data_IF_051194568729
#
_entry.id   IF_051194568729
#
_cell.length_a   1.000
_cell.length_b   1.000
_cell.length_c   1.000
_cell.angle_alpha   90.00
_cell.angle_beta   90.00
_cell.angle_gamma   90.00
#
_symmetry.space_group_name_H-M   'P 1'
#
loop_
_entity.id
_entity.type
_entity.pdbx_description
1 polymer ?
#
# COMPACT_ATOMS: atom_id res chain seq x y z
N UNK A 1 -19.38 20.34 -40.84
CA UNK A 1 -20.21 21.08 -39.83
C UNK A 1 -19.92 21.20 -38.32
N UNK A 2 -18.76 21.80 -37.48
CA UNK A 2 -18.25 21.82 -36.46
C UNK A 2 -19.21 22.34 -35.02
N UNK A 3 -19.83 21.72 -34.00
CA UNK A 3 -20.17 22.90 -32.99
C UNK A 3 -19.04 23.26 -31.95
N UNK A 4 -19.32 24.75 -31.74
CA UNK A 4 -18.69 25.49 -31.44
C UNK A 4 -18.17 24.93 -29.97
N UNK A 5 -16.71 25.31 -29.37
CA UNK A 5 -16.64 25.36 -28.30
C UNK A 5 -17.06 26.49 -27.45
N UNK A 6 -17.91 26.46 -26.03
CA UNK A 6 -17.96 27.87 -25.45
C UNK A 6 -17.28 28.00 -24.25
N UNK A 7 -15.91 29.01 -23.99
CA UNK A 7 -15.35 29.44 -23.26
C UNK A 7 -16.07 30.14 -22.30
N UNK A 8 -16.61 29.63 -20.95
CA UNK A 8 -16.82 30.36 -20.02
C UNK A 8 -15.38 31.17 -18.83
N UNK A 9 -15.08 32.31 -19.25
CA UNK A 9 -14.24 32.98 -18.28
C UNK A 9 -15.02 33.61 -17.26
N UNK A 10 -14.11 32.90 -16.27
CA UNK A 10 -14.44 33.62 -15.11
C UNK A 10 -13.25 34.46 -14.42
N UNK A 11 -13.05 35.31 -14.16
CA UNK A 11 -11.96 36.59 -13.55
C UNK A 11 -12.03 36.55 -12.39
N UNK A 12 -11.14 35.92 -11.89
CA UNK A 12 -10.48 36.21 -10.72
C UNK A 12 -8.71 36.32 -10.34
N UNK A 13 -8.07 36.91 -9.80
CA UNK A 13 -6.75 37.24 -9.97
C UNK A 13 -6.19 35.80 -10.23
N UNK A 14 -5.21 35.80 -10.91
CA UNK A 14 -3.90 36.20 -11.24
C UNK A 14 -3.18 34.75 -10.88
N UNK A 15 -3.33 33.52 -11.48
CA UNK A 15 -3.07 31.85 -11.23
C UNK A 15 -3.60 31.33 -12.43
N UNK A 16 -3.10 31.54 -13.68
CA UNK A 16 -4.22 30.61 -14.68
C UNK A 16 -3.09 28.83 -13.94
N UNK A 17 -4.19 28.15 -13.33
CA UNK A 17 -3.82 26.74 -13.12
C UNK A 17 -4.41 26.30 -14.52
N UNK A 18 -3.76 25.99 -15.19
CA UNK A 18 -4.00 25.01 -16.44
C UNK A 18 -3.75 23.31 -15.42
N UNK A 19 -5.15 23.17 -15.56
CA UNK A 19 -5.60 21.71 -15.19
C UNK A 19 -5.40 21.12 -16.77
N UNK A 20 -4.30 20.21 -17.07
CA UNK A 20 -4.31 19.30 -17.93
C UNK A 20 -5.14 18.21 -17.45
N UNK A 21 -6.21 18.11 -19.26
CA UNK A 21 -6.68 17.24 -19.07
C UNK A 21 -6.08 15.57 -19.36
N UNK A 22 -5.97 14.90 -18.65
CA UNK A 22 -5.61 13.69 -18.63
C UNK A 22 -6.36 13.13 -19.19
N UNK A 23 -6.00 12.59 -20.87
CA UNK A 23 -7.18 11.57 -22.00
C UNK A 23 -7.39 10.95 -20.96
N UNK A 24 -8.55 10.62 -20.85
CA UNK A 24 -9.71 9.26 -20.39
C UNK A 24 -8.99 8.09 -21.15
N UNK A 25 -8.37 7.88 -22.19
CA UNK A 25 -8.20 6.78 -22.61
C UNK A 25 -6.67 7.36 -23.44
N UNK A 26 -5.98 6.80 -22.19
CA UNK A 26 -4.05 6.53 -22.71
C UNK A 26 -4.19 4.87 -22.77
N UNK A 27 -4.11 4.57 -24.09
CA UNK A 27 -3.76 3.14 -24.04
C UNK A 27 -2.35 2.91 -24.17
N UNK A 28 -2.39 2.02 -23.32
CA UNK A 28 -1.04 1.51 -22.63
C UNK A 28 -0.48 0.25 -23.24
N UNK A 29 0.20 0.68 -24.55
CA UNK A 29 0.73 -0.24 -25.30
C UNK A 29 1.64 -1.13 -24.59
N UNK A 30 1.95 -2.79 -24.88
CA UNK A 30 2.58 -3.71 -24.51
C UNK A 30 2.65 -4.28 -23.28
N UNK A 31 3.46 -5.02 -22.99
CA UNK A 31 3.53 -6.20 -21.52
C UNK A 31 3.95 -5.45 -20.68
N UNK A 32 3.01 -5.66 -19.51
CA UNK A 32 3.27 -5.26 -18.23
C UNK A 32 3.51 -6.32 -17.03
N UNK A 33 4.88 -6.41 -16.46
CA UNK A 33 5.19 -7.15 -15.14
C UNK A 33 5.27 -6.82 -13.93
N UNK A 34 4.27 -7.61 -13.26
CA UNK A 34 3.40 -7.10 -11.70
C UNK A 34 4.26 -8.13 -11.17
N UNK A 35 5.86 -7.96 -10.62
CA UNK A 35 5.95 -8.71 -9.69
C UNK A 35 5.27 -8.70 -8.14
N UNK A 36 5.12 -9.97 -7.40
CA UNK A 36 3.74 -9.55 -6.29
C UNK A 36 2.66 -9.97 -6.76
N UNK A 37 2.54 -10.07 -8.06
CA UNK A 37 1.16 -10.01 -8.63
C UNK A 37 -0.14 -10.96 -7.87
N UNK A 38 0.52 -12.25 -6.95
CA UNK A 38 -0.71 -12.97 -6.36
C UNK A 38 -0.70 -12.59 -4.70
N UNK A 39 0.03 -11.52 -4.81
CA UNK A 39 0.03 -10.17 -3.54
C UNK A 39 -1.35 -9.41 -3.26
N UNK A 40 -1.65 -9.00 -1.88
CA UNK A 40 -2.84 -7.99 -2.44
C UNK A 40 -2.63 -6.60 -2.75
N UNK A 41 -1.41 -5.97 -3.14
CA UNK A 41 -1.50 -4.59 -4.27
C UNK A 41 -1.72 -5.73 -5.91
N UNK A 42 -1.02 -6.35 -5.87
CA UNK A 42 -0.58 -7.26 -6.92
C UNK A 42 -2.10 -7.30 -7.80
N UNK A 43 -2.94 -8.27 -7.24
CA UNK A 43 -3.84 -8.63 -7.76
C UNK A 43 -5.35 -7.06 -7.86
N UNK A 44 -4.94 -5.95 -6.78
CA UNK A 44 -5.95 -5.07 -7.08
C UNK A 44 -5.44 -4.08 -7.69
N UNK A 45 -4.23 -4.07 -8.22
CA UNK A 45 -3.52 -3.04 -9.92
C UNK A 45 -4.00 -4.22 -10.61
N UNK A 46 -3.81 -5.45 -10.88
CA UNK A 46 -4.39 -6.22 -11.93
C UNK A 46 -5.62 -6.27 -12.55
N UNK A 47 -6.70 -5.94 -11.53
CA UNK A 47 -8.06 -5.48 -11.76
C UNK A 47 -8.34 -4.33 -12.11
N UNK A 48 -7.67 -3.11 -11.50
CA UNK A 48 -7.50 -1.41 -11.96
C UNK A 48 -7.07 -1.52 -13.54
N UNK A 49 -6.23 -2.25 -13.83
CA UNK A 49 -5.41 -2.15 -15.32
C UNK A 49 -6.38 -2.78 -16.21
N UNK A 50 -7.05 -3.79 -15.48
CA UNK A 50 -7.99 -4.49 -16.90
C UNK A 50 -9.00 -3.66 -17.09
N UNK A 51 -9.61 -2.46 -15.52
CA UNK A 51 -10.81 -1.87 -16.11
C UNK A 51 -10.18 -0.69 -16.87
N UNK A 52 -8.66 0.06 -16.59
CA UNK A 52 -7.99 0.89 -17.76
C UNK A 52 -7.88 0.00 -19.24
N UNK A 53 -8.32 -0.68 -19.57
CA UNK A 53 -8.32 -1.66 -20.76
C UNK A 53 -6.61 -2.13 -21.52
N UNK A 54 -6.08 -2.16 -20.11
CA UNK A 54 -4.99 -2.84 -20.17
C UNK A 54 -4.82 -4.45 -20.57
N UNK A 55 -4.38 -5.38 -21.38
CA UNK A 55 -4.86 -6.81 -21.52
C UNK A 55 -3.55 -7.35 -21.66
N UNK A 56 -2.62 -7.02 -21.81
CA UNK A 56 -0.86 -8.12 -21.59
C UNK A 56 -0.52 -7.57 -20.29
N UNK A 57 -0.61 -8.37 -19.77
CA UNK A 57 -0.18 -8.77 -18.29
C UNK A 57 0.36 -9.85 -17.50
N UNK A 58 1.34 -9.29 -17.10
CA UNK A 58 2.56 -11.18 -16.45
C UNK A 58 2.63 -10.54 -15.21
N UNK A 59 2.44 -11.61 -14.54
CA UNK A 59 2.34 -11.73 -13.12
C UNK A 59 3.50 -12.44 -12.40
N UNK A 60 4.51 -12.29 -11.71
CA UNK A 60 5.95 -13.03 -11.33
C UNK A 60 5.67 -12.89 -10.05
N UNK A 61 5.46 -14.35 -9.09
CA UNK A 61 5.53 -14.42 -7.74
C UNK A 61 5.59 -15.76 -7.30
N UNK A 62 5.96 -15.92 -5.96
CA UNK A 62 6.59 -16.80 -5.28
C UNK A 62 5.66 -17.89 -5.17
N UNK A 63 4.23 -17.66 -5.64
CA UNK A 63 3.15 -18.35 -5.50
C UNK A 63 1.82 -18.45 -6.83
N UNK A 64 1.42 -19.22 -7.25
CA UNK A 64 0.80 -19.28 -8.06
C UNK A 64 -0.71 -18.56 -7.92
N UNK A 65 -0.89 -18.12 -9.55
CA UNK A 65 -1.95 -16.74 -9.56
C UNK A 65 -3.50 -17.74 -9.37
N UNK A 66 -3.49 -17.79 -8.15
CA UNK A 66 -4.92 -18.24 -8.24
C UNK A 66 -6.09 -17.36 -7.72
N UNK A 67 -6.61 -16.67 -8.78
CA UNK A 67 -7.76 -15.88 -8.87
C UNK A 67 -8.64 -15.65 -9.95
N UNK A 68 -9.97 -15.81 -9.76
CA UNK A 68 -11.26 -15.60 -11.29
C UNK A 68 -10.14 -15.21 -12.47
N UNK A 69 -9.53 -14.53 -12.54
CA UNK A 69 -8.72 -13.67 -13.51
C UNK A 69 -7.51 -14.43 -14.12
N UNK A 70 -7.50 -15.72 -13.47
CA UNK A 70 -6.20 -16.50 -13.97
C UNK A 70 -6.17 -16.49 -15.83
N UNK A 71 -7.19 -16.35 -16.34
CA UNK A 71 -7.28 -17.09 -18.06
C UNK A 71 -6.70 -15.76 -19.00
N UNK A 72 -6.61 -14.65 -18.10
CA UNK A 72 -6.33 -13.46 -18.57
C UNK A 72 -4.64 -12.81 -18.33
N UNK A 73 -4.25 -13.33 -17.28
CA UNK A 73 -2.71 -13.43 -16.91
C UNK A 73 -2.11 -14.01 -16.82
N UNK A 74 -0.93 -13.67 -17.65
CA UNK A 74 0.05 -14.46 -17.68
C UNK A 74 1.30 -14.77 -16.73
N UNK A 75 0.89 -15.89 -16.02
CA UNK A 75 1.51 -16.38 -14.56
C UNK A 75 3.32 -16.83 -14.88
N UNK A 76 4.21 -16.32 -13.84
CA UNK A 76 5.30 -16.59 -13.58
C UNK A 76 5.38 -16.88 -12.35
N UNK A 77 5.58 -18.64 -12.20
CA UNK A 77 6.02 -18.95 -10.45
C UNK A 77 7.82 -18.81 -10.37
N UNK A 78 7.83 -17.86 -9.55
CA UNK A 78 9.60 -17.74 -9.17
C UNK A 78 9.68 -16.81 -7.94
N UNK A 79 11.39 -16.78 -7.86
CA UNK A 79 11.55 -15.79 -6.75
C UNK A 79 12.34 -14.76 -7.75
N UNK A 80 11.91 -13.59 -6.91
CA UNK A 80 12.78 -12.32 -7.98
C UNK A 80 14.74 -12.88 -7.27
N UNK A 81 14.55 -13.29 -6.68
CA UNK A 81 16.15 -13.10 -6.39
C UNK A 81 16.91 -14.39 -6.74
N UNK A 82 16.46 -14.86 -7.94
CA UNK A 82 16.77 -15.82 -9.03
C UNK A 82 16.66 -15.31 -10.52
N UNK A 83 17.98 -14.97 -11.42
CA UNK A 83 18.69 -14.72 -12.48
C UNK A 83 17.66 -14.85 -13.23
N UNK A 84 17.52 -16.11 -13.63
CA UNK A 84 16.72 -16.87 -14.42
C UNK A 84 15.65 -16.61 -14.69
N UNK A 85 15.07 -16.72 -13.06
CA UNK A 85 13.60 -16.65 -13.03
C UNK A 85 12.94 -14.79 -13.93
N UNK A 86 14.11 -14.16 -12.68
CA UNK A 86 13.87 -12.60 -14.07
C UNK A 86 13.71 -12.29 -14.94
N UNK A 87 14.99 -13.00 -15.83
CA UNK A 87 15.17 -12.99 -16.81
C UNK A 87 14.54 -13.58 -17.73
N UNK A 88 13.55 -14.52 -17.10
CA UNK A 88 12.52 -15.41 -18.14
C UNK A 88 11.34 -14.38 -18.24
N UNK A 89 10.86 -13.58 -16.71
CA UNK A 89 9.76 -13.23 -16.33
C UNK A 89 10.02 -11.88 -17.26
N UNK A 90 10.91 -11.13 -17.25
CA UNK A 90 11.24 -9.92 -17.83
C UNK A 90 10.91 -9.88 -19.59
N UNK A 91 11.10 -10.74 -20.36
CA UNK A 91 10.95 -11.17 -21.73
C UNK A 91 9.69 -10.22 -22.29
N UNK A 92 9.70 -9.15 -23.36
CA UNK A 92 8.75 -8.96 -23.73
C UNK A 92 8.50 -7.74 -23.38
N UNK A 93 9.05 -7.22 -21.99
CA UNK A 93 8.01 -6.49 -21.24
C UNK A 93 8.63 -4.84 -21.14
N UNK A 94 7.36 -4.28 -21.51
CA UNK A 94 7.66 -2.70 -21.84
C UNK A 94 7.58 -1.95 -20.45
N UNK A 95 6.81 -2.34 -19.40
CA UNK A 95 6.92 -1.60 -18.11
C UNK A 95 6.72 -2.56 -16.83
N UNK A 96 7.42 -2.35 -16.08
CA UNK A 96 7.55 -3.17 -14.44
C UNK A 96 6.59 -2.46 -13.71
N UNK A 97 5.74 -2.75 -12.83
CA UNK A 97 5.59 -2.50 -11.48
C UNK A 97 5.85 -3.57 -10.38
N UNK A 98 6.78 -2.84 -9.25
CA UNK A 98 7.34 -4.00 -8.82
C UNK A 98 6.87 -3.37 -7.06
N UNK A 99 6.04 -5.14 -6.82
CA UNK A 99 4.80 -4.80 -5.62
C UNK A 99 5.68 -6.13 -5.11
N UNK A 100 6.32 -6.48 -5.28
CA UNK A 100 7.14 -7.85 -4.46
C UNK A 100 7.79 -7.30 -3.46
N UNK A 101 7.74 -7.75 -2.31
CA UNK A 101 8.54 -7.49 -0.97
C UNK A 101 8.49 -8.14 0.02
N UNK A 102 9.78 -8.93 0.95
CA UNK A 102 9.63 -9.63 2.10
C UNK A 102 8.92 -8.57 2.99
N UNK A 103 8.08 -9.35 3.93
CA UNK A 103 6.92 -8.33 4.70
C UNK A 103 8.14 -8.33 6.17
N UNK A 104 7.62 -7.61 6.84
CA UNK A 104 8.35 -7.21 8.57
C UNK A 104 8.52 -7.84 9.19
N UNK A 105 7.85 -9.30 9.05
CA UNK A 105 7.53 -10.64 9.95
C UNK A 105 8.95 -11.16 9.50
N UNK A 106 9.64 -11.44 8.59
CA UNK A 106 10.40 -12.16 7.80
C UNK A 106 11.71 -12.03 8.72
N UNK A 107 12.29 -12.80 8.30
CA UNK A 107 14.05 -13.08 9.06
C UNK A 107 14.71 -11.94 8.04
N UNK A 108 15.42 -10.74 8.85
CA UNK A 108 16.31 -9.74 8.44
C UNK A 108 17.28 -9.93 7.20
N UNK A 109 17.53 -11.24 7.16
CA UNK A 109 18.06 -12.22 5.73
C UNK A 109 17.35 -12.26 4.67
N UNK A 110 16.29 -12.56 4.86
CA UNK A 110 14.93 -12.90 3.63
C UNK A 110 14.33 -11.00 3.10
N UNK A 111 14.03 -10.53 4.23
CA UNK A 111 14.25 -9.11 3.81
C UNK A 111 14.93 -8.18 3.05
N UNK A 112 16.59 -8.20 3.48
CA UNK A 112 17.15 -7.84 2.82
C UNK A 112 17.57 -8.33 1.56
N UNK A 113 17.72 -9.80 1.06
CA UNK A 113 17.72 -10.41 0.24
C UNK A 113 16.70 -10.55 -1.14
N UNK A 114 15.42 -9.95 -0.79
CA UNK A 114 14.29 -9.84 -1.13
C UNK A 114 14.52 -8.22 -1.82
N UNK A 115 14.33 -7.49 -0.67
CA UNK A 115 13.94 -6.39 -1.11
C UNK A 115 15.23 -5.51 -1.89
N UNK A 116 16.60 -5.76 -1.51
CA UNK A 116 17.35 -5.13 -2.04
C UNK A 116 18.44 -5.86 -3.34
N UNK A 117 18.37 -7.13 -2.92
CA UNK A 117 19.31 -7.81 -4.44
C UNK A 117 18.00 -8.49 -5.26
N UNK A 118 16.95 -8.69 -5.03
CA UNK A 118 15.92 -9.07 -6.01
C UNK A 118 15.31 -7.98 -6.26
N UNK A 119 15.55 -6.58 -6.28
CA UNK A 119 15.26 -5.28 -6.60
C UNK A 119 16.26 -5.12 -7.48
N UNK A 120 17.48 -4.72 -7.18
CA UNK A 120 18.47 -4.62 -8.24
C UNK A 120 18.65 -5.84 -9.13
N UNK A 121 18.29 -6.92 -8.94
CA UNK A 121 18.39 -7.89 -10.01
C UNK A 121 16.94 -7.58 -11.11
N UNK A 122 15.99 -7.12 -10.49
CA UNK A 122 14.76 -6.66 -11.64
C UNK A 122 15.13 -5.24 -12.22
N UNK A 123 15.88 -4.31 -11.92
CA UNK A 123 16.44 -3.09 -12.46
C UNK A 123 17.57 -3.56 -13.58
N UNK A 124 18.65 -4.45 -13.33
CA UNK A 124 19.47 -4.70 -14.07
C UNK A 124 18.78 -5.54 -15.33
N UNK A 125 18.02 -6.27 -15.49
CA UNK A 125 16.78 -7.11 -16.01
C UNK A 125 16.34 -5.98 -17.45
N UNK A 126 15.76 -4.84 -16.57
CA UNK A 126 14.85 -3.96 -16.83
C UNK A 126 15.36 -3.06 -18.08
N UNK A 127 16.96 -2.41 -17.61
CA UNK A 127 17.83 -2.05 -18.27
C UNK A 127 18.21 -2.62 -19.49
N UNK A 128 18.98 -4.18 -19.35
CA UNK A 128 18.80 -4.65 -20.56
C UNK A 128 17.51 -5.16 -21.81
N UNK A 129 16.95 -4.85 -21.14
CA UNK A 129 15.62 -5.15 -21.82
C UNK A 129 14.81 -3.80 -22.45
N UNK A 130 15.72 -2.49 -21.98
CA UNK A 130 15.18 -1.63 -22.71
C UNK A 130 13.99 -1.15 -22.30
N UNK A 131 13.76 -2.06 -21.03
CA UNK A 131 12.09 -1.47 -20.46
C UNK A 131 11.87 0.28 -20.35
N UNK A 132 10.85 0.70 -20.74
CA UNK A 132 10.57 2.26 -20.90
C UNK A 132 10.13 2.46 -19.59
N UNK A 133 9.71 1.82 -18.01
CA UNK A 133 9.18 2.50 -17.09
C UNK A 133 9.57 1.09 -16.00
N UNK A 134 9.84 1.81 -14.96
CA UNK A 134 10.01 0.69 -13.48
C UNK A 134 9.03 1.24 -12.57
N UNK A 135 8.25 0.79 -12.38
CA UNK A 135 7.36 1.67 -10.99
C UNK A 135 7.89 1.22 -9.59
N UNK A 136 8.29 1.52 -8.43
CA UNK A 136 8.99 0.53 -7.61
C UNK A 136 7.77 1.14 -6.28
N UNK A 137 7.24 0.02 -6.12
CA UNK A 137 6.69 0.47 -4.83
C UNK A 137 7.49 0.74 -3.44
N UNK A 138 7.83 1.57 -2.90
CA UNK A 138 8.33 1.48 -1.61
C UNK A 138 7.64 1.30 -0.35
N UNK A 139 7.83 2.40 0.58
CA UNK A 139 7.15 2.25 2.10
C UNK A 139 7.42 4.04 2.90
N UNK A 140 6.28 4.44 3.29
CA UNK A 140 6.56 5.62 4.57
C UNK A 140 7.40 5.00 5.58
N UNK A 141 7.83 3.62 5.54
CA UNK A 141 8.68 3.34 6.34
C UNK A 141 10.24 3.97 6.77
N UNK A 142 10.22 4.15 5.28
CA UNK A 142 11.83 4.83 4.94
C UNK A 142 12.35 6.14 5.82
N UNK A 143 11.02 6.85 6.51
CA UNK A 143 11.34 7.67 7.42
C UNK A 143 11.55 7.49 9.08
N UNK A 144 10.95 6.18 9.51
CA UNK A 144 11.38 5.99 10.29
C UNK A 144 10.22 6.27 11.36
N UNK A 145 10.50 7.08 12.66
CA UNK A 145 9.55 7.56 13.36
C UNK A 145 10.10 9.18 13.70
N UNK A 146 9.41 9.74 12.83
CA UNK A 146 9.60 11.47 12.51
C UNK A 146 9.37 12.15 14.22
N UNK A 147 10.19 13.04 14.38
CA UNK A 147 9.67 14.31 15.11
C UNK A 147 8.30 15.52 14.63
N UNK A 148 7.93 15.47 13.77
CA UNK A 148 7.37 16.02 12.70
C UNK A 148 5.96 16.20 12.08
N UNK A 149 5.55 16.14 11.03
CA UNK A 149 4.47 16.16 10.26
C UNK A 149 3.65 17.10 10.08
N UNK A 150 3.57 17.59 8.48
CA UNK A 150 3.49 16.00 7.59
C UNK A 150 4.70 15.64 7.13
N UNK A 151 5.45 14.60 7.13
CA UNK A 151 6.44 14.21 6.04
C UNK A 151 6.48 14.54 4.53
N UNK A 152 7.54 15.47 4.06
CA UNK A 152 7.87 15.38 2.60
C UNK A 152 8.46 14.62 2.36
N UNK A 153 8.73 14.71 0.55
CA UNK A 153 9.49 13.41 0.03
C UNK A 153 11.13 13.48 0.34
N UNK A 154 11.49 14.35 0.47
CA UNK A 154 13.11 14.78 0.67
C UNK A 154 13.48 15.46 1.97
N UNK A 155 12.84 14.45 3.39
CA UNK A 155 12.78 14.31 4.84
C UNK A 155 14.05 13.29 4.86
N UNK A 156 14.91 13.14 5.72
CA UNK A 156 15.52 12.20 6.42
C UNK A 156 14.94 11.20 6.33
N UNK A 157 15.78 10.03 5.37
CA UNK A 157 15.31 8.45 5.51
C UNK A 157 16.16 7.90 6.75
N UNK A 158 15.74 7.58 7.93
CA UNK A 158 16.27 7.11 9.30
C UNK A 158 15.99 5.39 9.28
N UNK A 159 14.68 5.04 8.74
CA UNK A 159 14.39 3.33 8.81
C UNK A 159 14.14 3.25 10.05
N UNK A 160 12.84 2.21 10.05
CA UNK A 160 13.03 1.59 11.64
C UNK A 160 12.95 0.06 11.15
N UNK A 161 13.81 -0.62 12.04
CA UNK A 161 13.98 -2.22 11.88
C UNK A 161 14.47 -2.46 10.63
N UNK A 162 14.69 -3.91 10.27
CA UNK A 162 15.32 -4.30 9.02
C UNK A 162 14.47 -3.60 7.72
N UNK A 163 13.11 -3.98 7.96
CA UNK A 163 12.76 -3.63 6.60
C UNK A 163 12.65 -2.29 6.26
N UNK A 164 12.59 -1.07 7.27
CA UNK A 164 12.79 0.31 6.91
C UNK A 164 14.27 0.57 6.12
N UNK A 165 15.34 0.23 7.05
CA UNK A 165 16.42 0.30 6.46
C UNK A 165 16.74 -0.61 4.88
N UNK A 166 15.79 -1.41 4.53
CA UNK A 166 15.57 -2.41 3.21
C UNK A 166 15.12 -1.94 2.25
N UNK A 167 14.27 -0.72 2.74
CA UNK A 167 13.51 0.13 2.03
C UNK A 167 14.16 1.12 1.37
N UNK A 168 14.95 1.95 2.15
CA UNK A 168 15.98 2.78 2.15
C UNK A 168 17.01 1.97 0.92
N UNK A 169 17.61 1.14 1.35
CA UNK A 169 18.49 0.43 -0.20
C UNK A 169 18.33 0.12 -0.84
N UNK A 170 16.90 -0.31 -0.95
CA UNK A 170 16.19 -0.39 -2.57
C UNK A 170 16.03 0.92 -3.41
N UNK A 171 15.14 1.73 -3.12
CA UNK A 171 15.61 3.29 -3.45
C UNK A 171 16.73 3.82 -3.76
N UNK A 172 18.22 3.62 -3.12
CA UNK A 172 19.25 3.92 -3.48
C UNK A 172 19.41 3.07 -4.77
N UNK A 173 19.17 1.80 -5.31
CA UNK A 173 19.26 0.97 -5.89
C UNK A 173 18.70 1.77 -7.24
N UNK A 174 17.25 2.24 -7.14
CA UNK A 174 16.56 2.24 -7.79
C UNK A 174 16.90 4.23 -8.34
N UNK A 175 17.49 4.78 -7.38
CA UNK A 175 18.21 6.27 -7.44
C UNK A 175 19.89 6.15 -8.78
N UNK A 176 20.10 4.77 -8.52
CA UNK A 176 21.36 4.35 -9.63
C UNK A 176 21.05 4.05 -10.91
N UNK A 177 19.87 3.58 -10.88
CA UNK A 177 19.15 2.94 -11.92
C UNK A 177 18.64 4.25 -12.85
N UNK A 178 18.19 5.11 -11.83
CA UNK A 178 17.42 6.53 -12.81
C UNK A 178 19.20 7.23 -13.33
N UNK A 179 20.39 7.22 -12.65
CA UNK A 179 21.00 8.05 -12.91
C UNK A 179 22.01 7.40 -14.30
N UNK A 180 21.70 5.97 -14.77
CA UNK A 180 21.95 5.28 -15.74
C UNK A 180 20.82 5.36 -16.71
N UNK A 181 19.72 6.22 -16.78
CA UNK A 181 19.12 6.48 -17.49
C UNK A 181 17.31 5.80 -17.79
N UNK A 182 17.62 5.06 -16.80
CA UNK A 182 16.22 3.94 -16.37
C UNK A 182 15.24 4.78 -16.01
N UNK A 183 13.62 5.32 -16.39
CA UNK A 183 12.77 5.84 -15.38
C UNK A 183 12.30 5.19 -14.69
N UNK A 184 12.78 5.20 -13.50
CA UNK A 184 12.14 4.77 -12.29
C UNK A 184 11.31 5.59 -11.07
N UNK A 185 9.88 5.80 -11.42
CA UNK A 185 8.50 6.47 -10.57
C UNK A 185 9.21 5.39 -9.24
N UNK A 186 9.25 6.02 -7.81
CA UNK A 186 9.40 5.44 -6.55
C UNK A 186 8.11 6.26 -5.78
N UNK A 187 7.10 4.95 -5.54
CA UNK A 187 5.58 5.61 -5.05
C UNK A 187 5.98 4.78 -3.39
N UNK A 188 5.78 6.09 -2.31
CA UNK A 188 6.32 5.80 -0.91
C UNK A 188 4.71 6.03 -0.07
N UNK A 189 4.25 4.88 -0.31
CA UNK A 189 2.71 4.38 0.08
C UNK A 189 2.83 4.49 1.76
N UNK A 190 1.53 5.23 1.87
CA UNK A 190 1.07 4.73 3.40
C UNK A 190 0.53 3.50 3.92
N UNK A 191 0.03 2.94 5.01
CA UNK A 191 -0.68 2.01 5.46
C UNK A 191 -1.73 1.40 4.34
N UNK A 192 -2.14 0.71 3.21
CA UNK A 192 -3.03 0.75 2.71
C UNK A 192 -3.47 -0.47 2.80
N UNK A 193 -5.09 -0.35 2.65
CA UNK A 193 -6.36 -1.61 3.12
C UNK A 193 -7.21 -1.22 1.58
N UNK A 194 -8.01 -2.51 1.85
CA UNK A 194 -9.24 -2.35 1.00
C UNK A 194 -10.02 -3.84 1.09
N UNK A 195 -10.17 -4.46 -0.26
CA UNK A 195 -10.52 -5.38 -0.43
C UNK A 195 -9.41 -6.41 -0.88
N UNK A 196 -9.49 -8.03 -0.10
CA UNK A 196 -8.68 -9.22 -0.75
C UNK A 196 -7.23 -8.50 0.79
N UNK A 197 -7.83 -7.70 1.29
CA UNK A 197 -6.82 -7.13 3.05
C UNK A 197 -7.32 -7.77 4.57
N UNK A 198 -6.67 -8.27 4.76
CA UNK A 198 -7.16 -8.49 6.31
C UNK A 198 -6.54 -8.06 7.40
N UNK A 199 -5.20 -9.29 7.79
CA UNK A 199 -4.00 -9.08 8.69
C UNK A 199 -4.74 -8.38 10.02
N UNK A 200 -4.05 -7.02 10.25
CA UNK A 200 -4.11 -6.81 11.93
C UNK A 200 -5.47 -6.05 11.55
N UNK A 201 -6.08 -5.62 10.53
CA UNK A 201 -7.50 -4.74 10.50
C UNK A 201 -8.88 -5.80 10.80
N UNK A 202 -8.37 -6.89 10.45
CA UNK A 202 -9.48 -8.41 10.27
C UNK A 202 -9.59 -8.80 11.95
N UNK A 203 -8.73 -8.11 12.92
CA UNK A 203 -9.36 -7.86 14.28
C UNK A 203 -10.40 -7.19 14.57
N UNK A 204 -10.42 -5.75 14.63
CA UNK A 204 -11.37 -4.48 14.30
C UNK A 204 -12.24 -5.32 13.76
N UNK A 205 -12.45 -5.61 12.55
CA UNK A 205 -13.92 -5.81 11.60
C UNK A 205 -14.53 -7.36 12.58
N UNK A 206 -13.78 -8.27 13.03
CA UNK A 206 -14.21 -9.15 13.42
C UNK A 206 -14.89 -8.80 14.37
N UNK A 207 -14.35 -7.94 15.83
CA UNK A 207 -15.34 -7.46 16.84
C UNK A 207 -16.33 -6.66 16.40
N UNK A 208 -16.22 -5.92 15.53
CA UNK A 208 -17.44 -4.97 15.20
C UNK A 208 -18.74 -5.94 14.27
N UNK A 209 -18.30 -6.52 13.55
CA UNK A 209 -19.15 -7.63 13.24
C UNK A 209 -19.89 -8.55 14.08
N UNK A 210 -19.33 -8.87 15.35
CA UNK A 210 -19.88 -10.20 16.02
C UNK A 210 -19.98 -8.83 17.53
N UNK A 211 -20.26 -7.63 16.96
CA UNK A 211 -21.14 -7.12 18.35
C UNK A 211 -20.45 -6.55 19.89
N UNK A 212 -19.00 -6.25 19.32
CA UNK A 212 -18.23 -5.80 20.54
C UNK A 212 -17.61 -4.73 20.12
N UNK A 213 -17.44 -3.66 21.35
CA UNK A 213 -16.46 -2.85 21.18
C UNK A 213 -14.83 -2.99 20.76
N UNK A 214 -14.00 -1.93 21.01
CA UNK A 214 -12.51 -2.44 20.32
C UNK A 214 -11.84 -1.72 20.91
N UNK A 215 -11.02 -2.28 21.71
CA UNK A 215 -9.51 -1.68 22.61
C UNK A 215 -8.81 -0.51 21.02
N UNK A 216 -8.32 0.20 22.02
CA UNK A 216 -7.32 1.32 21.62
C UNK A 216 -5.78 1.47 22.87
N UNK A 217 -5.10 1.16 22.03
CA UNK A 217 -3.95 1.73 22.64
C UNK A 217 -3.81 3.00 22.99
N UNK A 218 -3.70 3.73 23.84
CA UNK A 218 -3.97 5.59 23.85
C UNK A 218 -5.40 5.92 24.43
N UNK A 219 -5.56 7.42 23.87
CA UNK A 219 -7.06 7.68 24.10
C UNK A 219 -7.28 7.56 22.19
N UNK A 220 -6.00 7.77 21.42
CA UNK A 220 -6.56 7.68 19.89
C UNK A 220 -6.81 9.38 19.34
N UNK A 221 -5.86 10.21 19.85
CA UNK A 221 -6.50 11.41 19.66
C UNK A 221 -5.63 11.54 18.24
N UNK A 222 -4.17 10.70 18.37
CA UNK A 222 -3.18 10.37 17.02
C UNK A 222 -3.94 10.53 15.90
N UNK A 223 -3.00 10.90 14.82
CA UNK A 223 -3.36 11.39 13.28
C UNK A 223 -3.17 9.98 12.92
N UNK A 224 -3.44 8.99 11.80
CA UNK A 224 -2.68 7.83 11.37
C UNK A 224 -3.19 7.60 10.19
N UNK A 225 -2.84 7.99 9.17
CA UNK A 225 -3.30 8.37 7.78
C UNK A 225 -3.09 7.17 7.16
N UNK A 226 -3.81 6.72 6.44
CA UNK A 226 -4.34 5.61 5.85
C UNK A 226 -4.53 5.33 3.74
N UNK A 227 -4.56 4.77 3.83
CA UNK A 227 -4.54 4.63 1.89
C UNK A 227 -5.71 3.42 1.67
N UNK A 228 -6.29 3.80 0.39
CA UNK A 228 -7.57 2.97 0.05
C UNK A 228 -6.60 2.50 -1.07
N UNK A 229 -6.37 0.69 -1.20
CA UNK A 229 -5.65 0.43 -2.38
C UNK A 229 -6.12 0.75 -3.83
N UNK A 230 -7.33 1.53 -3.85
CA UNK A 230 -7.76 1.54 -5.11
C UNK A 230 -7.02 2.86 -5.97
N UNK A 231 -6.96 3.63 -4.73
CA UNK A 231 -6.24 5.26 -4.75
C UNK A 231 -4.72 4.81 -5.26
N UNK A 232 -4.51 3.84 -4.76
CA UNK A 232 -2.69 3.33 -4.45
C UNK A 232 -2.95 2.57 -5.86
N UNK A 233 -3.61 2.28 -6.31
CA UNK A 233 -3.88 1.51 -7.94
C UNK A 233 -3.68 2.62 -8.85
N UNK A 234 -4.62 3.99 -8.61
CA UNK A 234 -4.49 5.17 -9.57
C UNK A 234 -3.74 5.77 -9.69
N UNK A 235 -2.32 5.84 -8.39
CA UNK A 235 -0.69 6.68 -8.63
C UNK A 235 -0.29 6.00 -9.46
N UNK A 236 -0.54 4.31 -9.31
CA UNK A 236 0.24 3.61 -9.67
C UNK A 236 0.22 3.93 -11.52
N UNK A 237 -1.28 4.33 -12.19
CA UNK A 237 -1.58 4.24 -13.08
C UNK A 237 -1.16 5.35 -13.98
N UNK A 238 -1.16 6.76 -12.92
CA UNK A 238 -0.24 7.40 -13.10
C UNK A 238 0.85 7.54 -13.80
N UNK A 239 1.96 6.78 -12.72
CA UNK A 239 3.44 6.95 -12.76
C UNK A 239 3.25 6.03 -13.88
N UNK A 240 2.78 5.28 -14.58
CA UNK A 240 2.96 4.51 -15.75
C UNK A 240 3.01 5.10 -16.70
N UNK A 241 1.82 5.92 -16.96
CA UNK A 241 1.05 7.11 -17.57
C UNK A 241 1.13 8.05 -18.56
N UNK A 242 1.74 8.76 -17.53
CA UNK A 242 1.95 10.26 -17.77
C UNK A 242 3.77 10.57 -17.90
N UNK A 243 4.12 11.61 -18.37
CA UNK A 243 5.02 11.89 -19.36
C UNK A 243 6.32 11.23 -18.40
N UNK A 244 7.43 10.70 -18.62
CA UNK A 244 9.01 10.53 -18.43
C UNK A 244 9.31 11.30 -17.27
N UNK A 245 9.94 12.52 -17.55
CA UNK A 245 10.18 13.87 -17.24
C UNK A 245 9.29 14.19 -15.99
N UNK A 246 8.16 13.60 -16.17
CA UNK A 246 7.49 14.48 -15.13
C UNK A 246 7.36 13.53 -13.63
N UNK A 247 7.45 12.50 -14.19
CA UNK A 247 7.04 10.58 -13.20
C UNK A 247 8.67 10.10 -12.65
N UNK A 248 9.52 10.82 -13.27
CA UNK A 248 10.87 10.27 -13.07
C UNK A 248 11.69 10.79 -11.87
N UNK A 249 10.70 10.61 -10.44
CA UNK A 249 10.72 11.54 -8.98
C UNK A 249 10.22 10.31 -7.98
N UNK A 250 10.04 10.66 -6.85
CA UNK A 250 9.63 9.76 -5.74
C UNK A 250 8.29 10.56 -5.37
N UNK A 251 7.55 9.87 -4.96
CA UNK A 251 6.36 10.31 -4.34
C UNK A 251 5.44 9.83 -2.72
N UNK A 252 5.19 11.07 -1.74
CA UNK A 252 4.36 10.06 -1.09
C UNK A 252 2.74 10.17 -1.25
N UNK A 253 2.35 8.90 -1.47
CA UNK A 253 0.71 8.33 -1.01
C UNK A 253 0.32 8.03 -0.01
N UNK A 254 -1.03 8.90 0.32
CA UNK A 254 -1.90 8.67 1.03
C UNK A 254 -3.25 8.91 0.90
N UNK A 255 -4.25 9.09 2.40
CA UNK A 255 -5.39 9.80 2.01
C UNK A 255 -5.64 11.38 2.01
N UNK A 256 -5.81 11.54 1.53
CA UNK A 256 -5.98 13.00 1.72
C UNK A 256 -7.17 13.65 2.85
N UNK A 257 -8.28 13.05 3.28
CA UNK A 257 -9.37 13.20 4.25
C UNK A 257 -8.63 12.20 5.07
N UNK A 258 -8.59 12.38 6.74
CA UNK A 258 -8.17 11.54 7.73
C UNK A 258 -8.28 12.55 8.88
N UNK A 259 -9.13 11.84 10.23
CA UNK A 259 -9.13 12.27 11.51
C UNK A 259 -8.26 11.85 12.14
N UNK A 260 -8.72 11.36 13.32
CA UNK A 260 -8.26 10.93 14.88
C UNK A 260 -8.28 9.10 14.76
N UNK A 261 -7.24 8.67 14.70
CA UNK A 261 -7.12 7.25 15.13
C UNK A 261 -8.86 6.54 15.46
N UNK A 262 -9.25 6.90 16.83
CA UNK A 262 -10.52 6.62 17.23
C UNK A 262 -11.48 7.04 15.98
N UNK A 263 -11.92 8.50 16.08
CA UNK A 263 -13.14 9.26 14.93
C UNK A 263 -12.78 7.85 13.52
N UNK A 264 -11.71 7.33 13.04
CA UNK A 264 -11.54 6.97 11.79
C UNK A 264 -11.87 5.13 12.19
N UNK A 265 -11.72 4.59 13.63
CA UNK A 265 -12.01 3.54 13.51
C UNK A 265 -13.03 3.17 14.44
N UNK A 266 -13.93 4.55 15.23
CA UNK A 266 -15.22 4.51 15.30
C UNK A 266 -16.49 4.25 13.88
N UNK A 267 -15.52 4.58 12.73
CA UNK A 267 -16.65 4.76 12.03
C UNK A 267 -17.19 3.68 11.32
N UNK A 268 -16.18 2.33 11.75
CA UNK A 268 -16.27 1.00 11.62
C UNK A 268 -17.50 -0.05 12.61
N UNK A 269 -16.81 0.65 13.52
CA UNK A 269 -18.34 0.09 14.75
C UNK A 269 -19.52 1.02 14.29
N UNK A 270 -20.40 1.99 14.07
CA UNK A 270 -20.73 3.04 13.84
C UNK A 270 -21.69 2.61 12.29
N UNK A 271 -21.18 1.42 11.85
CA UNK A 271 -21.33 0.94 10.47
C UNK A 271 -21.87 -0.25 10.46
N UNK A 272 -21.31 -0.92 11.24
CA UNK A 272 -22.14 -2.74 12.01
C UNK A 272 -22.80 -2.07 12.96
N UNK A 273 -23.78 -1.29 13.22
CA UNK A 273 -24.83 -0.82 13.68
C UNK A 273 -25.12 -1.41 15.20
N UNK A 274 -24.31 -1.60 15.93
CA UNK A 274 -24.40 -2.50 17.32
C UNK A 274 -24.71 -1.51 18.45
N UNK A 275 -23.98 -0.25 17.92
CA UNK A 275 -23.89 1.01 18.94
C UNK A 275 -23.00 0.94 19.85
N UNK A 276 -21.74 0.03 19.75
CA UNK A 276 -20.31 -0.20 20.47
C UNK A 276 -19.18 0.77 20.04
N UNK A 277 -18.66 1.04 21.50
CA UNK A 277 -17.80 2.23 21.28
C UNK A 277 -15.77 1.35 21.26
N UNK A 278 -15.22 2.49 21.02
CA UNK A 278 -13.78 2.34 21.33
C UNK A 278 -13.19 3.40 22.11
N UNK A 279 -12.67 1.85 23.11
CA UNK A 279 -12.34 2.13 23.96
C UNK A 279 -10.55 2.42 24.31
N UNK A 280 -10.56 3.50 24.51
CA UNK A 280 -8.69 3.76 24.85
C UNK A 280 -8.19 3.61 26.38
N UNK A 281 -7.16 2.75 26.28
CA UNK A 281 -6.32 2.22 27.27
C UNK A 281 -5.30 3.34 27.30
N UNK A 282 -4.57 3.66 29.14
CA UNK A 282 -3.06 4.42 28.95
C UNK A 282 -2.30 3.34 28.09
N UNK A 283 -1.49 4.41 27.26
CA UNK A 283 -1.05 3.81 26.25
C UNK A 283 0.59 3.01 27.18
N UNK A 284 1.05 3.95 28.09
CA UNK A 284 2.07 3.01 28.76
C UNK A 284 2.04 1.46 29.74
N UNK A 285 1.05 1.80 30.44
CA UNK A 285 0.74 -0.32 30.87
C UNK A 285 0.51 -1.22 29.95
N UNK A 286 -0.43 -0.71 28.56
CA UNK A 286 -0.73 -1.53 27.70
C UNK A 286 0.41 -1.92 26.99
N UNK A 287 1.24 -0.87 26.40
CA UNK A 287 2.50 -1.36 25.89
C UNK A 287 3.55 -2.46 26.62
N UNK A 288 3.32 -2.26 28.23
CA UNK A 288 4.34 -2.97 29.30
C UNK A 288 3.61 -3.78 29.00
N UNK A 289 2.00 -4.32 28.92
CA UNK A 289 1.42 -5.93 29.11
C UNK A 289 1.86 -6.23 27.67
N UNK A 290 1.93 -5.28 26.81
CA UNK A 290 1.73 -6.38 25.44
C UNK A 290 3.82 -6.46 25.19
N UNK A 291 4.58 -6.13 25.71
CA UNK A 291 6.44 -6.61 25.50
C UNK A 291 6.39 -7.40 25.98
N UNK A 292 5.64 -7.54 27.50
CA UNK A 292 5.26 -8.68 28.70
C UNK A 292 5.25 -10.12 27.80
N UNK A 293 3.68 -9.72 27.22
CA UNK A 293 2.84 -11.10 26.06
C UNK A 293 4.34 -11.47 24.89
N UNK A 294 4.64 -10.35 24.36
CA UNK A 294 5.93 -10.80 23.46
C UNK A 294 6.67 -11.15 24.28
N UNK A 295 7.63 -11.47 25.10
CA UNK A 295 8.29 -12.25 25.50
C UNK A 295 8.32 -13.62 26.12
N UNK A 296 6.42 -13.97 26.58
CA UNK A 296 6.13 -15.22 26.71
C UNK A 296 5.49 -15.52 25.16
N UNK A 297 5.85 -14.57 23.85
CA UNK A 297 5.50 -15.31 22.56
C UNK A 297 3.68 -15.48 22.65
N UNK A 298 3.13 -14.68 23.35
CA UNK A 298 1.62 -14.67 23.36
C UNK A 298 1.03 -13.42 22.87
N UNK A 299 1.62 -13.06 22.33
CA UNK A 299 1.55 -11.32 21.82
C UNK A 299 0.94 -11.20 20.65
N UNK A 300 -0.23 -10.86 20.55
CA UNK A 300 -1.13 -11.04 19.05
C UNK A 300 -0.42 -9.58 18.20
N UNK A 301 -0.12 -8.54 18.81
CA UNK A 301 0.65 -7.56 17.78
C UNK A 301 2.46 -7.82 17.98
N UNK A 302 3.06 -7.04 16.96
CA UNK A 302 4.20 -7.37 16.70
C UNK A 302 4.69 -5.64 17.58
N UNK A 303 6.27 -5.31 18.37
CA UNK A 303 6.61 -4.36 18.45
C UNK A 303 6.42 -2.84 17.97
N UNK A 304 6.43 -3.42 17.00
CA UNK A 304 6.37 -2.22 15.60
C UNK A 304 5.09 -1.40 15.95
N UNK A 305 3.94 -2.15 15.83
CA UNK A 305 2.51 -1.93 15.88
C UNK A 305 1.85 -1.51 17.21
N UNK A 306 2.14 -1.91 18.07
CA UNK A 306 1.82 -1.33 19.88
C UNK A 306 3.21 -0.39 19.83
N UNK A 307 4.40 0.00 19.49
CA UNK A 307 4.96 1.21 19.92
C UNK A 307 4.66 2.54 18.99
N UNK A 308 4.09 2.26 17.90
CA UNK A 308 3.53 3.47 17.03
C UNK A 308 2.21 4.04 17.05
N UNK A 309 1.47 2.64 17.35
CA UNK A 309 0.18 2.71 17.32
C UNK A 309 -0.59 3.79 18.16
N UNK A 310 0.17 4.60 19.10
CA UNK A 310 -0.43 6.12 19.97
C UNK A 310 0.32 7.66 19.21
N UNK A 311 1.01 7.31 18.36
CA UNK A 311 1.77 8.37 17.44
C UNK A 311 1.16 8.80 16.25
N UNK A 312 1.58 10.12 16.16
CA UNK A 312 1.07 10.67 14.88
C UNK A 312 1.57 10.00 13.95
N UNK A 313 1.05 9.97 12.64
CA UNK A 313 2.27 9.51 11.06
C UNK A 313 1.13 9.83 9.96
N UNK A 314 1.61 10.76 9.10
CA UNK A 314 0.91 10.96 7.88
C UNK A 314 2.08 11.57 7.52
N UNK A 315 1.62 11.76 5.85
CA UNK A 315 2.81 12.30 5.00
C UNK A 315 1.79 13.57 4.02
N UNK A 316 2.57 14.67 3.62
CA UNK A 316 1.98 15.42 2.67
C UNK A 316 1.98 14.73 1.41
N UNK A 317 0.94 14.89 0.71
CA UNK A 317 0.64 14.18 -0.66
C UNK A 317 0.84 15.10 -1.86
N UNK A 318 0.70 16.74 -1.69
CA UNK A 318 0.99 17.68 -2.49
C UNK A 318 1.82 17.36 -3.43
N UNK A 319 3.35 16.80 -3.43
CA UNK A 319 3.73 16.67 -4.67
C UNK A 319 3.09 15.97 -5.59
N UNK A 320 2.41 14.76 -5.34
CA UNK A 320 1.44 13.85 -5.77
C UNK A 320 0.52 14.60 -6.86
N UNK A 321 -0.37 15.27 -5.87
CA UNK A 321 -1.34 16.10 -6.83
C UNK A 321 -1.08 17.46 -7.44
N UNK A 322 0.08 17.51 -7.25
CA UNK A 322 0.73 19.16 -7.98
C UNK A 322 1.34 18.35 -9.34
N UNK A 323 2.19 17.15 -9.61
CA UNK A 323 3.26 16.66 -10.18
C UNK A 323 2.38 15.52 -11.21
N UNK A 324 1.55 14.96 -10.27
CA UNK A 324 1.09 13.54 -10.76
C UNK A 324 -0.38 14.10 -11.30
N UNK A 325 -1.08 14.84 -10.65
CA UNK A 325 -2.73 15.39 -10.50
C UNK A 325 -3.48 14.32 -10.16
N UNK A 326 -2.86 13.18 -9.32
CA UNK A 326 -3.45 12.53 -8.05
C UNK A 326 -4.10 13.21 -6.80
N UNK A 327 -5.59 12.57 -7.31
CA UNK A 327 -6.70 12.81 -6.10
C UNK A 327 -7.40 11.79 -5.53
N UNK A 328 -6.85 11.33 -4.43
CA UNK A 328 -7.39 10.30 -3.76
C UNK A 328 -9.16 10.64 -3.65
N UNK A 329 -9.68 9.62 -3.36
CA UNK A 329 -11.11 9.37 -4.01
C UNK A 329 -11.54 9.05 -2.32
N UNK A 330 -11.03 8.44 -1.42
CA UNK A 330 -11.03 8.01 -0.28
C UNK A 330 -10.31 8.55 0.74
N UNK A 331 -11.42 9.07 1.91
CA UNK A 331 -10.93 9.11 3.47
C UNK A 331 -10.59 7.57 3.81
N UNK A 332 -9.93 7.97 4.92
CA UNK A 332 -9.58 7.31 6.08
C UNK A 332 -10.64 6.49 6.39
N UNK A 333 -12.00 6.61 6.85
CA UNK A 333 -13.31 6.28 7.15
C UNK A 333 -14.03 5.23 5.76
N UNK A 334 -13.86 6.00 4.75
CA UNK A 334 -14.54 5.24 3.29
C UNK A 334 -13.51 4.00 3.26
N UNK A 335 -12.35 3.65 3.22
CA UNK A 335 -11.70 2.85 2.76
C UNK A 335 -11.45 1.87 4.31
N UNK A 336 -11.53 2.21 5.51
CA UNK A 336 -11.86 1.50 6.41
C UNK A 336 -13.49 0.96 6.27
N UNK A 337 -14.29 1.31 6.06
CA UNK A 337 -15.50 1.22 5.95
C UNK A 337 -15.60 0.02 4.93
N UNK A 338 -15.48 0.86 3.43
CA UNK A 338 -15.55 -0.15 2.26
C UNK A 338 -14.38 -1.71 2.28
N UNK A 339 -13.77 -1.91 3.21
CA UNK A 339 -12.58 -3.00 3.10
C UNK A 339 -13.74 -4.02 4.55
N UNK A 340 -14.03 -3.08 5.38
CA UNK A 340 -15.45 -3.34 6.65
C UNK A 340 -16.74 -4.49 5.72
N UNK A 341 -17.20 -4.01 4.62
CA UNK A 341 -17.76 -4.37 4.15
C UNK A 341 -17.50 -5.56 3.19
N UNK A 342 -16.32 -4.73 2.70
CA UNK A 342 -15.26 -6.72 1.99
C UNK A 342 -15.49 -7.46 3.19
N UNK A 343 -15.08 -7.41 4.29
CA UNK A 343 -14.88 -8.81 5.15
C UNK A 343 -15.53 -9.52 5.46
N UNK A 344 -17.48 -8.64 5.78
CA UNK A 344 -18.23 -9.28 5.66
C UNK A 344 -18.66 -10.13 5.14
N UNK A 345 -19.00 -9.74 3.51
CA UNK A 345 -19.46 -10.33 2.63
C UNK A 345 -18.81 -11.84 2.22
N UNK A 346 -17.23 -11.60 3.03
CA UNK A 346 -16.44 -13.07 2.51
C UNK A 346 -16.37 -14.07 4.32
N UNK A 347 -16.84 -13.60 4.66
CA UNK A 347 -16.33 -14.29 6.09
C UNK A 347 -16.36 -16.01 5.90
N UNK A 348 -16.85 -16.44 4.94
CA UNK A 348 -17.13 -17.99 5.10
C UNK A 348 -16.10 -18.03 4.29
N UNK A 349 -15.36 -17.65 3.59
CA UNK A 349 -13.45 -17.66 3.18
C UNK A 349 -12.65 -17.62 4.08
N UNK A 350 -13.01 -17.57 5.65
CA UNK A 350 -11.95 -16.74 6.31
C UNK A 350 -12.20 -17.63 7.51
N UNK A 351 -13.33 -18.64 7.80
CA UNK A 351 -13.65 -19.20 8.60
C UNK A 351 -12.65 -20.14 9.32
N UNK A 352 -11.70 -21.32 8.23
CA UNK A 352 -10.63 -21.98 8.88
C UNK A 352 -8.83 -21.31 8.70
N UNK A 353 -8.98 -20.13 8.13
CA UNK A 353 -7.46 -19.82 7.57
C UNK A 353 -6.77 -18.72 8.66
N UNK A 354 -5.72 -19.03 8.88
CA UNK A 354 -4.76 -18.05 9.95
C UNK A 354 -3.11 -17.98 9.80
N UNK A 355 -3.08 -17.09 9.55
CA UNK A 355 -1.39 -16.86 9.29
C UNK A 355 -1.27 -15.15 9.39
N UNK A 356 -0.17 -15.28 9.39
CA UNK A 356 0.85 -13.66 8.97
C UNK A 356 1.11 -13.00 7.77
N UNK A 357 0.65 -13.30 7.10
CA UNK A 357 -0.03 -12.46 5.71
C UNK A 357 -1.02 -11.59 5.45
N UNK A 358 -1.01 -10.62 4.75
CA UNK A 358 -1.57 -9.45 4.46
C UNK A 358 -3.37 -9.82 4.14
N UNK A 359 -3.30 -11.63 3.33
CA UNK A 359 -4.29 -11.91 2.72
C UNK A 359 -5.05 -13.05 4.23
N UNK A 360 -4.54 -12.72 5.10
CA UNK A 360 -5.35 -14.22 5.99
C UNK A 360 -5.32 -13.39 7.34
N UNK A 361 -6.43 -13.86 7.90
CA UNK A 361 -6.34 -13.11 9.55
C UNK A 361 -5.35 -12.65 10.44
N UNK A 362 -4.96 -12.17 11.12
CA UNK A 362 -4.07 -12.46 12.25
C UNK A 362 -4.24 -13.24 13.42
N UNK A 363 -4.28 -14.14 13.81
CA UNK A 363 -4.50 -14.85 14.85
C UNK A 363 -4.84 -13.86 16.44
N UNK A 364 -5.69 -13.99 16.81
CA UNK A 364 -6.02 -12.99 18.02
C UNK A 364 -5.84 -13.55 19.14
N UNK A 365 -4.89 -14.42 19.35
CA UNK A 365 -4.47 -15.07 21.10
C UNK A 365 -5.17 -14.85 21.82
N UNK A 366 -4.57 -14.54 23.08
CA UNK A 366 -5.32 -13.85 24.35
C UNK A 366 -6.48 -12.82 24.10
N UNK A 367 -6.40 -12.11 23.03
CA UNK A 367 -7.33 -10.79 22.78
C UNK A 367 -8.59 -11.15 22.49
N UNK A 368 -8.61 -12.57 21.96
CA UNK A 368 -10.14 -13.67 21.77
C UNK A 368 -11.13 -13.72 23.46
N UNK A 369 -9.83 -13.77 24.43
CA UNK A 369 -10.24 -13.77 25.55
C UNK A 369 -11.14 -12.11 26.08
N UNK A 370 -10.06 -11.16 26.00
CA UNK A 370 -10.96 -10.38 26.39
C UNK A 370 -12.22 -9.75 25.46
N UNK A 371 -12.19 -9.61 24.36
CA UNK A 371 -13.21 -9.59 23.39
C UNK A 371 -14.60 -9.88 23.92
N UNK A 372 -14.85 -10.95 25.53
CA UNK A 372 -16.19 -10.58 26.19
C UNK A 372 -16.20 -9.57 26.89
N UNK A 373 -15.37 -8.67 27.05
CA UNK A 373 -15.40 -7.45 27.80
C UNK A 373 -15.60 -6.10 27.82
N UNK A 374 -15.87 -6.56 26.01
CA UNK A 374 -16.09 -5.30 25.36
C UNK A 374 -18.02 -5.34 24.62
#
# INVERSE_FOLDING_TARGET
MWPFLQLRVGRASGIVTTIMDVPDHTILNGKVLITGGSGFLGINLIRHLFAKGVTDIRSLDLVEFDYPEKDRVEAVVGDIRDERTVADGMQGVTRVVHTAAALPLYSEHDIFTTDVDGTRLLLEAAQKQGVDRFVMISSTAVYGIPDHHPLLEDDEMIGVGPYGRAKIAAEEECFKARANGLCVPVIRPKSFIGPERLGVFAMLYDWASTGHGFPMIGNGRNRYQLLDVEDLCESIWLTMTLDKERVNDTFNIGAKDFTTMREDYQAVLDEAGHGKQIKGFPAAPMIWTLRFLEWLKLSPLYKWVYETASKDSFVSIEKAERVLGFMPRHSNKDALIRNYRWYVDNLDKFQNTGGVSHRVPWGQGILRLAKAFF
#
